data_IF_255958873832
#
_entry.id   IF_255958873832
#
_cell.length_a   1.000
_cell.length_b   1.000
_cell.length_c   1.000
_cell.angle_alpha   90.00
_cell.angle_beta   90.00
_cell.angle_gamma   90.00
#
_symmetry.space_group_name_H-M   'P 1'
#
loop_
_entity.id
_entity.type
_entity.pdbx_description
1 polymer ?
#
# COMPACT_ATOMS: atom_id res chain seq x y z
N UNK A 1 6.19 2.72 -11.00
CA UNK A 1 6.38 2.25 -9.76
C UNK A 1 5.51 2.22 -8.45
N UNK A 2 5.54 2.22 -7.10
CA UNK A 2 4.99 2.27 -5.97
C UNK A 2 4.96 3.88 -5.67
N UNK A 3 3.99 4.13 -4.93
CA UNK A 3 4.12 6.01 -4.81
C UNK A 3 3.50 6.31 -3.13
N UNK A 4 2.60 4.80 -2.94
CA UNK A 4 2.10 4.99 -1.43
C UNK A 4 1.39 4.02 -1.09
N UNK A 5 1.44 3.74 0.52
CA UNK A 5 0.64 2.33 0.90
C UNK A 5 -1.21 2.13 0.96
N UNK A 6 -1.79 1.47 0.61
CA UNK A 6 -2.94 1.74 0.52
C UNK A 6 -4.09 0.31 1.03
N UNK A 7 -5.12 0.86 1.13
CA UNK A 7 -5.91 0.05 1.78
C UNK A 7 -7.52 0.47 0.19
N UNK A 8 -7.83 -1.11 0.19
CA UNK A 8 -8.84 -0.82 -0.83
C UNK A 8 -10.34 -1.57 -0.03
N UNK A 9 -11.10 -0.97 -0.01
CA UNK A 9 -12.48 -1.12 1.30
C UNK A 9 -13.90 -1.13 -0.06
N UNK A 10 -14.42 -1.56 0.07
CA UNK A 10 -16.29 -1.34 -1.02
C UNK A 10 -15.64 -0.38 -2.41
N UNK A 11 -14.33 -0.58 -2.95
CA UNK A 11 -14.23 -0.01 -4.72
C UNK A 11 -13.68 1.42 -4.17
N UNK A 12 -13.28 1.48 -2.95
CA UNK A 12 -12.68 2.99 -2.67
C UNK A 12 -11.16 2.64 -2.34
N UNK A 13 -10.20 3.22 -2.44
CA UNK A 13 -8.61 3.05 -2.36
C UNK A 13 -8.61 4.07 -1.18
N UNK A 14 -8.15 3.65 0.12
CA UNK A 14 -7.82 4.53 1.04
C UNK A 14 -6.42 4.77 1.01
N UNK A 15 -5.21 5.71 1.19
CA UNK A 15 -3.95 6.16 0.88
C UNK A 15 -3.74 7.14 1.76
N UNK A 16 -2.44 7.41 2.43
CA UNK A 16 -1.54 8.34 2.85
C UNK A 16 -0.73 8.61 2.51
N UNK A 17 0.17 9.68 2.34
CA UNK A 17 1.51 9.91 1.69
C UNK A 17 2.58 8.99 2.40
N UNK A 18 3.63 8.59 1.24
CA UNK A 18 4.44 7.58 2.08
C UNK A 18 5.33 9.09 2.99
N UNK A 19 5.88 8.66 3.98
CA UNK A 19 5.91 7.08 4.97
C UNK A 19 4.97 6.69 5.19
N UNK A 20 3.23 6.86 5.50
CA UNK A 20 2.95 6.19 5.67
C UNK A 20 2.33 4.25 6.07
N UNK A 21 2.46 4.07 6.32
CA UNK A 21 2.19 2.70 6.66
C UNK A 21 0.68 1.70 6.35
N UNK A 22 0.39 0.85 6.39
CA UNK A 22 -0.95 0.09 6.45
C UNK A 22 -1.94 0.67 7.93
N UNK A 23 -0.92 0.12 9.20
CA UNK A 23 -1.64 0.67 10.31
C UNK A 23 -1.97 2.43 10.03
N UNK A 24 -1.28 3.15 10.14
CA UNK A 24 -1.48 4.61 9.80
C UNK A 24 -2.56 4.90 8.94
N UNK A 25 -3.05 4.08 8.08
CA UNK A 25 -4.14 4.27 6.79
C UNK A 25 -5.47 3.45 8.04
N UNK A 26 -5.14 2.54 8.24
CA UNK A 26 -6.27 2.15 9.57
C UNK A 26 -6.54 3.02 10.63
N UNK A 27 -5.54 3.26 11.11
CA UNK A 27 -5.89 4.46 12.16
C UNK A 27 -6.58 5.46 11.52
N UNK A 28 -6.37 6.23 10.65
CA UNK A 28 -6.85 7.25 10.07
C UNK A 28 -8.19 6.76 9.43
N UNK A 29 -8.80 5.67 8.99
CA UNK A 29 -9.65 5.24 8.56
C UNK A 29 -10.91 4.87 10.10
N UNK A 30 -10.28 4.81 10.68
CA UNK A 30 -11.11 3.86 12.51
C UNK A 30 -11.35 5.48 12.76
N UNK A 31 -10.31 6.20 13.36
CA UNK A 31 -10.43 7.48 14.00
C UNK A 31 -11.04 9.15 13.38
N UNK A 32 -10.48 9.15 12.18
CA UNK A 32 -11.13 10.57 11.42
C UNK A 32 -11.99 10.02 10.49
N UNK A 33 -12.26 9.07 9.97
CA UNK A 33 -13.55 8.38 9.00
C UNK A 33 -14.85 8.06 10.07
N UNK A 34 -14.18 7.60 11.26
CA UNK A 34 -15.23 6.97 12.05
C UNK A 34 -15.58 5.23 11.28
N UNK A 35 -14.92 5.01 10.51
CA UNK A 35 -15.19 3.65 10.20
C UNK A 35 -15.35 2.39 10.96
N UNK A 36 -16.08 1.53 11.35
CA UNK A 36 -16.27 0.48 12.45
C UNK A 36 -15.58 -0.04 12.14
N UNK A 37 -14.96 -0.44 13.70
CA UNK A 37 -13.74 -1.48 13.22
C UNK A 37 -13.96 -3.00 13.41
N UNK A 38 -13.55 -4.14 13.22
CA UNK A 38 -12.21 -4.14 12.32
C UNK A 38 -12.21 -3.38 11.35
N UNK A 39 -11.17 -2.61 10.16
CA UNK A 39 -11.11 -2.12 8.99
C UNK A 39 -10.87 -3.49 8.28
N UNK A 40 -12.23 -4.23 7.56
CA UNK A 40 -12.10 -4.87 6.85
C UNK A 40 -11.40 -4.41 5.19
N UNK A 41 -10.88 -5.14 4.85
CA UNK A 41 -10.26 -4.29 3.14
C UNK A 41 -9.42 -4.94 2.58
N UNK A 42 -8.85 -5.01 1.68
CA UNK A 42 -7.80 -5.59 0.49
C UNK A 42 -6.66 -4.98 1.01
N UNK A 43 -5.19 -4.58 1.73
CA UNK A 43 -4.28 -4.28 1.82
C UNK A 43 -3.01 -4.28 0.80
N UNK A 44 -2.87 -3.14 0.03
CA UNK A 44 -1.89 -2.87 -1.06
C UNK A 44 -1.11 -1.40 -1.17
N UNK A 45 -0.99 -1.16 -2.26
CA UNK A 45 -0.44 -0.22 -2.60
C UNK A 45 -0.80 0.47 -3.78
N UNK A 46 -1.03 2.37 -3.84
CA UNK A 46 -1.21 3.17 -4.78
C UNK A 46 -0.09 2.88 -5.76
N UNK A 47 -0.12 2.67 -6.98
CA UNK A 47 1.25 2.43 -7.66
C UNK A 47 0.67 3.02 -9.46
N UNK A 48 1.98 3.61 -9.53
CA UNK A 48 1.82 4.17 -11.58
C UNK A 48 1.70 3.61 -12.16
N UNK A 49 0.80 3.19 -12.68
CA UNK A 49 1.07 2.31 -14.04
C UNK A 49 0.94 3.57 -15.58
N UNK A 50 2.02 3.49 -15.92
CA UNK A 50 2.23 4.38 -16.90
C UNK A 50 1.38 5.75 -17.09
N UNK A 51 1.48 6.54 -15.86
CA UNK A 51 1.29 7.95 -15.57
C UNK A 51 -0.43 7.94 -15.10
N UNK A 52 -0.76 6.48 -14.63
CA UNK A 52 -2.24 6.37 -13.98
C UNK A 52 -1.93 5.67 -12.86
N UNK A 53 -2.54 6.56 -11.70
CA UNK A 53 -2.69 5.75 -10.13
C UNK A 53 -3.42 4.55 -10.31
N UNK A 54 -2.97 3.53 -9.75
CA UNK A 54 -3.73 2.68 -9.70
C UNK A 54 -3.22 1.43 -8.12
N UNK A 55 -4.75 1.10 -7.93
CA UNK A 55 -4.13 0.10 -6.53
C UNK A 55 -4.02 -1.22 -7.19
N UNK A 56 -2.79 -1.49 -6.56
CA UNK A 56 -2.10 -2.91 -6.90
C UNK A 56 -1.93 -3.76 -5.57
N UNK A 57 -2.22 -5.00 -5.54
CA UNK A 57 -1.91 -5.87 -4.24
C UNK A 57 -0.93 -6.33 -4.22
N UNK A 58 -0.36 -6.51 -2.84
CA UNK A 58 0.62 -6.47 -2.03
C UNK A 58 1.85 -7.43 -3.10
N UNK A 59 1.17 -8.38 -3.85
CA UNK A 59 1.91 -9.61 -5.14
C UNK A 59 2.24 -8.72 -6.31
N UNK A 60 1.60 -7.90 -6.47
CA UNK A 60 1.17 -7.04 -7.93
C UNK A 60 2.59 -5.87 -7.48
N UNK A 61 2.37 -5.55 -6.40
CA UNK A 61 3.57 -4.05 -6.32
C UNK A 61 4.76 -5.01 -5.97
N UNK A 62 4.57 -6.57 -5.49
CA UNK A 62 6.01 -6.68 -5.09
C UNK A 62 6.80 -6.59 -6.16
N UNK A 63 6.44 -7.36 -7.58
CA UNK A 63 6.86 -7.20 -9.01
C UNK A 63 7.21 -5.61 -9.67
N UNK A 64 6.18 -4.52 -9.37
CA UNK A 64 6.63 -3.33 -9.37
C UNK A 64 7.82 -2.83 -9.17
N UNK A 65 8.14 -2.96 -7.59
CA UNK A 65 8.47 -2.29 -6.74
C UNK A 65 10.05 -2.94 -7.12
N UNK A 66 10.28 -4.15 -7.24
CA UNK A 66 11.54 -4.78 -8.00
C UNK A 66 12.14 -3.84 -9.46
N UNK A 67 11.40 -3.98 -10.22
CA UNK A 67 11.17 -3.72 -11.50
C UNK A 67 11.55 -2.52 -10.83
N UNK A 68 11.45 -1.26 -10.19
CA UNK A 68 11.47 0.32 -10.24
C UNK A 68 12.34 0.41 -9.66
N UNK A 69 13.09 -0.62 -8.39
CA UNK A 69 14.49 -0.72 -8.21
C UNK A 69 13.91 0.16 -6.39
N UNK A 70 12.94 -0.13 -6.03
CA UNK A 70 12.57 0.93 -4.97
C UNK A 70 12.25 0.21 -3.52
N UNK A 71 12.79 -1.62 -3.57
CA UNK A 71 12.98 -2.43 -2.30
C UNK A 71 14.43 -2.15 -1.71
N UNK A 72 14.13 -1.71 -0.78
CA UNK A 72 15.40 -1.83 0.32
C UNK A 72 16.38 -2.57 0.48
N UNK A 73 17.69 -2.36 0.45
CA UNK A 73 18.89 -3.42 0.83
C UNK A 73 18.47 -4.39 1.82
N UNK A 74 18.23 -5.56 1.09
CA UNK A 74 18.44 -7.02 2.24
C UNK A 74 16.87 -7.04 2.78
N UNK A 75 15.73 -6.23 2.29
CA UNK A 75 14.36 -6.14 2.19
C UNK A 75 13.57 -6.89 1.30
N UNK A 76 12.24 -7.30 0.96
CA UNK A 76 11.20 -8.02 0.15
C UNK A 76 11.91 -9.57 0.38
N UNK A 77 11.76 -10.19 1.00
CA UNK A 77 12.47 -11.65 0.90
C UNK A 77 11.19 -12.54 0.91
N UNK A 78 10.17 -11.90 0.96
CA UNK A 78 8.74 -12.73 1.01
C UNK A 78 8.21 -12.37 -0.25
N UNK A 79 6.84 -13.19 -0.64
CA UNK A 79 6.53 -13.36 -2.20
C UNK A 79 5.70 -11.73 -2.07
N UNK A 80 5.21 -11.25 -0.90
CA UNK A 80 4.36 -10.36 -0.85
C UNK A 80 5.26 -9.39 -0.62
N UNK A 81 4.72 -7.91 -0.54
CA UNK A 81 5.64 -6.64 -0.40
C UNK A 81 5.03 -6.01 0.63
N UNK A 82 5.58 -5.67 1.87
CA UNK A 82 5.04 -4.86 2.89
C UNK A 82 6.15 -2.97 2.35
N UNK A 83 5.01 -2.33 3.84
CA UNK A 83 5.56 -0.80 3.53
C UNK A 83 7.08 -0.87 3.95
N UNK A 84 7.58 -1.71 4.75
CA UNK A 84 8.49 -1.49 5.54
C UNK A 84 10.05 -2.20 4.67
N UNK A 85 9.59 -3.08 3.37
CA UNK A 85 10.33 -3.40 2.51
C UNK A 85 10.93 -1.78 1.47
N UNK A 86 10.05 -0.98 1.63
CA UNK A 86 10.22 0.55 0.86
C UNK A 86 10.85 1.52 1.20
N UNK A 87 10.36 1.44 3.15
CA UNK A 87 10.67 2.83 3.58
C UNK A 87 10.82 2.43 5.27
#
# INVERSE_FOLDING_TARGET
MILAAAIRLDGVIHTLPAPARHHDIIRFMAVDLGMPTPITGEQGFLADYQGQARFANRIQAKAMASRSGQILEGKGLLRELFSEDLW
#
